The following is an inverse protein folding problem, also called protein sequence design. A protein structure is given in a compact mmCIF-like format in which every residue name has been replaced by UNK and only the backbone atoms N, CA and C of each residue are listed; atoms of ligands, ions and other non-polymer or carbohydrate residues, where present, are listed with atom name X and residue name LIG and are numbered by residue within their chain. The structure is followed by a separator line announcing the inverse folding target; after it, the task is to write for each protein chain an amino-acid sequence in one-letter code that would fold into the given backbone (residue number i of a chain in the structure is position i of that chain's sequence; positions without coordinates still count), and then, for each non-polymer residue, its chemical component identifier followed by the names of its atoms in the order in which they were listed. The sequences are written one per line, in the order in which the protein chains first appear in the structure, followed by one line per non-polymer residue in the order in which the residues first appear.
data_IF_235989497097
#
_entry.id   IF_235989497097
#
_cell.length_a   1.000
_cell.length_b   1.000
_cell.length_c   1.000
_cell.angle_alpha   90.00
_cell.angle_beta   90.00
_cell.angle_gamma   90.00
#
_symmetry.space_group_name_H-M   'P 1'
#
loop_
_entity.id
_entity.type
_entity.pdbx_description
1 polymer ?
#
# COMPACT_ATOMS: atom_id res chain seq x y z
N UNK A 1 -29.93 17.21 -0.27
CA UNK A 1 -28.84 16.50 0.52
C UNK A 1 -27.68 16.38 -0.23
N UNK A 2 -26.88 17.12 -0.05
CA UNK A 2 -25.39 17.23 -1.07
C UNK A 2 -24.12 16.43 -0.01
N UNK A 3 -23.03 15.71 -0.57
CA UNK A 3 -21.78 14.98 0.08
C UNK A 3 -21.38 15.89 -0.19
N UNK A 4 -20.05 15.86 1.24
CA UNK A 4 -18.60 16.71 0.89
C UNK A 4 -17.88 15.02 1.29
N UNK A 5 -16.73 15.51 0.47
CA UNK A 5 -15.45 14.78 0.73
C UNK A 5 -14.17 14.88 1.07
N UNK A 6 -13.75 14.85 2.12
CA UNK A 6 -12.22 15.30 2.28
C UNK A 6 -11.24 14.91 2.79
N UNK A 7 -10.51 14.63 3.14
CA UNK A 7 -8.87 14.00 4.09
C UNK A 7 -9.17 14.73 4.93
N UNK A 8 -9.12 13.78 6.35
CA UNK A 8 -8.86 14.61 7.32
C UNK A 8 -7.89 13.48 8.27
N UNK A 9 -6.91 13.88 9.04
CA UNK A 9 -6.03 13.11 9.89
C UNK A 9 -6.83 12.97 11.42
N UNK A 10 -6.83 11.48 11.91
CA UNK A 10 -7.69 11.19 13.04
C UNK A 10 -6.63 11.83 14.32
N UNK A 11 -7.15 12.64 15.05
CA UNK A 11 -6.15 12.81 16.18
C UNK A 11 -7.05 12.31 17.56
N UNK A 12 -6.71 12.04 17.82
CA UNK A 12 -6.96 10.98 19.51
C UNK A 12 -8.46 10.77 19.56
N UNK A 13 -8.95 10.07 18.21
CA UNK A 13 -10.22 9.69 18.01
C UNK A 13 -11.00 10.82 17.36
N UNK A 14 -10.25 11.88 17.20
CA UNK A 14 -11.37 13.12 16.91
C UNK A 14 -11.16 13.07 15.41
N UNK A 15 -12.02 13.70 14.40
CA UNK A 15 -11.96 14.34 12.94
C UNK A 15 -12.51 15.70 13.28
N UNK A 16 -11.93 16.67 12.74
CA UNK A 16 -11.99 17.99 12.65
C UNK A 16 -12.65 18.15 11.20
N UNK A 17 -13.46 18.92 11.23
CA UNK A 17 -14.78 19.42 10.42
C UNK A 17 -13.17 20.81 9.30
N UNK A 18 -13.27 20.80 8.23
CA UNK A 18 -12.22 21.88 7.83
C UNK A 18 -13.10 23.24 7.80
N UNK A 19 -12.24 24.21 8.12
CA UNK A 19 -13.26 25.66 7.71
C UNK A 19 -14.15 26.02 7.03
N UNK A 20 -13.85 25.58 5.67
CA UNK A 20 -14.53 26.00 4.61
C UNK A 20 -16.21 25.12 4.69
N UNK A 21 -16.28 24.15 5.15
CA UNK A 21 -17.52 23.41 5.29
C UNK A 21 -18.37 23.78 7.08
N UNK A 22 -17.86 24.66 7.79
CA UNK A 22 -18.22 24.54 9.00
C UNK A 22 -19.89 25.46 8.64
N UNK A 23 -20.23 26.61 8.08
CA UNK A 23 -20.78 27.22 7.42
C UNK A 23 -22.34 26.52 7.10
N UNK A 24 -21.94 25.39 6.07
CA UNK A 24 -22.64 24.47 5.31
C UNK A 24 -23.25 23.04 6.14
N UNK A 25 -22.21 22.49 7.69
CA UNK A 25 -22.91 21.62 8.10
C UNK A 25 -23.77 22.18 9.44
N UNK A 26 -25.12 21.77 8.82
CA UNK A 26 -26.11 21.96 10.15
C UNK A 26 -25.83 20.35 11.24
N UNK A 27 -26.24 21.10 12.72
CA UNK A 27 -26.24 19.96 13.81
C UNK A 27 -26.11 18.29 13.66
N UNK A 28 -26.42 17.74 12.40
CA UNK A 28 -26.85 16.17 12.49
C UNK A 28 -26.24 16.15 10.96
N UNK A 29 -24.89 15.22 11.02
CA UNK A 29 -24.71 14.68 9.98
C UNK A 29 -24.49 13.09 9.82
N UNK A 30 -24.26 12.54 8.84
CA UNK A 30 -24.23 11.15 8.19
C UNK A 30 -22.53 10.93 7.94
N UNK A 31 -21.74 10.07 8.62
CA UNK A 31 -20.59 9.98 8.22
C UNK A 31 -20.10 8.42 7.93
N UNK A 32 -19.69 8.46 6.48
CA UNK A 32 -18.75 7.36 5.59
C UNK A 32 -17.37 7.70 6.48
N UNK A 33 -16.40 6.28 6.87
CA UNK A 33 -15.02 6.34 7.01
C UNK A 33 -14.34 5.43 6.21
N UNK A 34 -14.08 5.60 5.30
CA UNK A 34 -13.28 4.94 4.24
C UNK A 34 -11.56 5.11 4.83
N UNK A 35 -11.40 3.40 5.19
CA UNK A 35 -10.22 3.28 5.52
C UNK A 35 -9.32 3.11 4.52
N UNK A 36 -8.63 3.47 3.82
CA UNK A 36 -7.30 3.52 2.62
C UNK A 36 -6.46 1.86 3.62
N UNK A 37 -6.47 1.26 3.32
CA UNK A 37 -5.54 -0.24 3.06
C UNK A 37 -4.32 0.81 2.79
N UNK A 38 -3.30 1.04 4.06
CA UNK A 38 -1.99 1.19 3.38
C UNK A 38 -1.64 0.17 2.61
N UNK A 39 -0.76 0.42 1.42
CA UNK A 39 -0.59 -1.30 0.82
C UNK A 39 0.60 -1.73 2.18
N UNK A 40 0.31 -2.37 3.18
CA UNK A 40 1.77 -3.07 3.69
C UNK A 40 2.34 -3.41 2.16
N UNK A 41 3.79 -2.46 2.36
CA UNK A 41 4.77 -2.73 1.77
C UNK A 41 4.80 -3.96 1.13
N UNK A 42 4.02 -3.81 -0.09
CA UNK A 42 3.98 -5.39 -0.89
C UNK A 42 5.25 -5.79 -1.49
N UNK A 43 5.92 -5.99 -0.50
CA UNK A 43 7.41 -6.91 -0.90
C UNK A 43 6.18 -7.61 -2.31
N UNK A 44 6.38 -7.51 -3.26
CA UNK A 44 5.91 -7.67 -4.40
C UNK A 44 6.36 -8.65 -4.17
N UNK A 45 5.90 -10.13 -5.37
CA UNK A 45 5.90 -11.44 -5.59
C UNK A 45 8.01 -11.52 -5.24
N UNK A 46 8.15 -9.97 -6.36
CA UNK A 46 10.00 -10.54 -6.53
C UNK A 46 10.47 -10.07 -4.69
N UNK A 47 9.86 -9.00 -4.10
CA UNK A 47 10.44 -9.22 -2.81
C UNK A 47 10.44 -10.24 -2.07
N UNK A 48 8.88 -10.91 -2.02
CA UNK A 48 8.51 -12.00 -1.04
C UNK A 48 9.94 -13.29 -1.88
N UNK A 49 9.97 -13.46 -2.77
CA UNK A 49 11.26 -14.43 -3.47
C UNK A 49 12.34 -13.86 -3.28
N UNK A 50 13.19 -12.65 -2.86
CA UNK A 50 14.17 -12.30 -2.26
C UNK A 50 14.49 -12.47 -0.73
N UNK A 51 13.50 -12.30 0.15
CA UNK A 51 13.39 -12.83 1.45
C UNK A 51 13.41 -14.04 1.66
N UNK A 52 12.43 -15.09 0.91
CA UNK A 52 12.26 -16.06 1.24
C UNK A 52 11.97 -16.81 -0.18
N UNK A 53 13.67 -17.48 -0.55
CA UNK A 53 14.20 -18.15 -1.93
C UNK A 53 13.27 -19.29 -1.82
N UNK A 54 12.38 -19.45 -2.92
CA UNK A 54 11.77 -20.94 -3.45
C UNK A 54 12.50 -21.96 -3.06
N UNK A 55 12.30 -23.10 -2.08
CA UNK A 55 13.63 -23.86 -2.44
C UNK A 55 13.30 -25.50 -2.78
N UNK A 56 13.74 -25.89 -3.82
CA UNK A 56 13.35 -26.33 -4.86
C UNK A 56 14.57 -27.39 -5.09
N UNK A 57 14.09 -28.42 -4.74
CA UNK A 57 15.10 -29.94 -4.75
C UNK A 57 15.64 -29.90 -6.27
N UNK A 58 17.10 -30.39 -5.90
CA UNK A 58 18.18 -30.60 -7.52
C UNK A 58 18.41 -29.08 -8.18
N UNK A 59 18.00 -27.87 -7.58
CA UNK A 59 18.20 -26.66 -7.84
C UNK A 59 19.57 -26.31 -7.58
N UNK A 60 20.68 -26.13 -8.97
CA UNK A 60 21.92 -25.59 -8.58
C UNK A 60 22.09 -24.00 -9.72
N UNK A 61 22.10 -23.06 -8.77
CA UNK A 61 22.22 -21.95 -9.09
C UNK A 61 23.52 -21.77 -10.32
N UNK A 62 23.31 -21.41 -11.48
CA UNK A 62 25.18 -21.14 -12.27
C UNK A 62 25.86 -20.31 -11.50
N UNK A 63 27.20 -20.65 -11.74
CA UNK A 63 28.24 -19.89 -11.63
C UNK A 63 27.93 -18.87 -11.87
N UNK A 64 28.60 -17.58 -11.34
CA UNK A 64 28.89 -16.23 -12.73
C UNK A 64 29.88 -16.57 -13.93
N UNK A 65 31.03 -17.46 -14.09
CA UNK A 65 31.38 -18.13 -14.76
C UNK A 65 30.22 -18.89 -15.69
N UNK A 66 29.22 -19.68 -15.58
CA UNK A 66 28.79 -20.16 -16.75
C UNK A 66 27.39 -19.25 -16.68
N UNK A 67 27.29 -18.06 -16.28
CA UNK A 67 26.23 -17.03 -17.02
C UNK A 67 27.16 -16.56 -18.28
N UNK A 68 28.29 -16.07 -18.13
CA UNK A 68 28.44 -15.10 -19.25
C UNK A 68 29.28 -15.57 -20.90
N UNK A 69 28.99 -17.24 -20.28
CA UNK A 69 28.90 -18.41 -21.33
C UNK A 69 27.89 -18.49 -22.31
N UNK A 70 26.85 -17.93 -22.20
CA UNK A 70 25.55 -18.22 -22.95
C UNK A 70 25.07 -16.67 -23.45
N UNK A 71 25.83 -15.37 -23.36
CA UNK A 71 25.38 -14.27 -24.05
C UNK A 71 26.61 -14.32 -25.31
N UNK A 72 26.91 -15.09 -25.22
CA UNK A 72 28.74 -14.90 -26.42
C UNK A 72 28.04 -16.33 -27.62
N UNK A 73 26.94 -16.93 -28.11
CA UNK A 73 27.17 -17.92 -28.78
C UNK A 73 26.06 -17.60 -29.60
#
# INVERSE_FOLDING_TARGET
MFTVEFHAAVRNGLIEIPDEYKEHIMSRVRVTLLQEEYPEVAHGFIGQLLENPLKIDGFQPLTREEMYVRQTG
#
